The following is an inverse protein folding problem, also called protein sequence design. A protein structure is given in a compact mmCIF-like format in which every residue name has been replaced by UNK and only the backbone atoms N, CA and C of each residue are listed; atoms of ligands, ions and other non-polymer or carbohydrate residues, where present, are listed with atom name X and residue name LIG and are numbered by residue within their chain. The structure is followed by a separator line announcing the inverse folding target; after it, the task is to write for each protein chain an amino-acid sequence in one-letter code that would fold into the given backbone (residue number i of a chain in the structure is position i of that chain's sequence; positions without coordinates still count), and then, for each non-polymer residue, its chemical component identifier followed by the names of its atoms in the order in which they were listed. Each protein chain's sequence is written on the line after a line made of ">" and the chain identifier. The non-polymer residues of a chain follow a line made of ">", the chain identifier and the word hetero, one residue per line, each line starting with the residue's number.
data_IF_668205779235
#
_entry.id   IF_668205779235
#
_cell.length_a   1.000
_cell.length_b   1.000
_cell.length_c   1.000
_cell.angle_alpha   90.00
_cell.angle_beta   90.00
_cell.angle_gamma   90.00
#
_symmetry.space_group_name_H-M   'P 1'
#
loop_
_entity.id
_entity.type
_entity.pdbx_description
1 polymer ?
#
# COMPACT_ATOMS: atom_id res chain seq x y z
N UNK A 1 8.04 -6.41 -47.53
CA UNK A 1 9.78 -5.56 -47.08
C UNK A 1 9.55 -5.89 -45.66
N UNK A 2 10.59 -7.51 -45.26
CA UNK A 2 11.13 -7.44 -43.91
C UNK A 2 11.22 -6.21 -43.11
N UNK A 3 10.77 -5.14 -42.52
CA UNK A 3 11.16 -3.99 -42.07
C UNK A 3 11.58 -4.36 -40.79
N UNK A 4 13.48 -4.69 -40.56
CA UNK A 4 14.20 -4.99 -39.59
C UNK A 4 13.81 -3.67 -38.23
N UNK A 5 13.20 -3.93 -36.77
CA UNK A 5 12.86 -3.11 -35.89
C UNK A 5 13.73 -2.78 -34.96
N UNK A 6 14.60 -2.07 -34.74
CA UNK A 6 15.83 -1.59 -33.84
C UNK A 6 15.28 -1.13 -32.83
N UNK A 7 15.60 -1.44 -31.59
CA UNK A 7 14.75 -0.82 -30.17
C UNK A 7 15.77 0.49 -29.78
N UNK A 8 14.48 1.43 -30.10
CA UNK A 8 14.94 2.91 -29.88
C UNK A 8 15.83 3.33 -28.81
N UNK A 9 16.23 2.64 -27.67
CA UNK A 9 16.91 2.87 -26.16
C UNK A 9 18.32 1.70 -26.39
N UNK A 10 17.93 0.46 -26.79
CA UNK A 10 19.54 -0.19 -26.73
C UNK A 10 20.01 -0.39 -28.22
N UNK A 11 19.51 -0.32 -29.02
CA UNK A 11 19.66 0.31 -30.29
C UNK A 11 19.97 -1.87 -30.99
N UNK A 12 19.48 -2.97 -30.63
CA UNK A 12 19.62 -3.98 -30.67
C UNK A 12 18.42 -4.09 -31.76
N UNK A 13 18.43 -5.38 -32.95
CA UNK A 13 17.51 -5.60 -33.78
C UNK A 13 16.86 -6.53 -33.07
N UNK A 14 15.54 -6.91 -33.24
CA UNK A 14 14.62 -7.38 -32.69
C UNK A 14 13.81 -8.18 -33.81
N UNK A 15 13.04 -9.11 -33.39
CA UNK A 15 12.37 -10.30 -33.93
C UNK A 15 10.97 -8.97 -34.44
N UNK A 16 10.17 -9.54 -35.37
CA UNK A 16 9.06 -8.89 -35.74
C UNK A 16 7.94 -8.08 -34.64
N UNK A 17 7.47 -9.53 -33.69
CA UNK A 17 6.49 -9.69 -32.84
C UNK A 17 6.90 -8.79 -31.43
N UNK A 18 8.11 -8.77 -31.50
CA UNK A 18 8.90 -7.76 -30.23
C UNK A 18 8.01 -6.29 -29.53
N UNK A 19 6.92 -5.89 -30.31
CA UNK A 19 6.39 -5.13 -29.72
C UNK A 19 5.00 -5.27 -29.67
N UNK A 20 4.27 -4.99 -28.57
CA UNK A 20 2.28 -4.67 -27.97
C UNK A 20 2.46 -4.31 -29.18
N UNK A 21 0.81 -3.84 -29.55
CA UNK A 21 -0.16 -3.35 -30.42
C UNK A 21 -0.28 -1.71 -30.43
N UNK A 22 0.46 -1.35 -29.01
CA UNK A 22 0.38 -0.06 -28.22
C UNK A 22 1.41 0.47 -28.79
N UNK A 23 2.97 -0.08 -29.30
CA UNK A 23 4.07 0.09 -29.22
C UNK A 23 3.90 0.69 -30.83
N UNK A 24 3.32 -0.25 -31.56
CA UNK A 24 3.32 -0.86 -33.17
C UNK A 24 3.15 1.21 -33.44
N UNK A 25 1.90 1.72 -33.11
CA UNK A 25 1.30 2.84 -33.56
C UNK A 25 3.06 4.32 -32.72
N UNK A 26 3.78 3.97 -31.87
CA UNK A 26 5.07 4.98 -31.81
C UNK A 26 5.93 4.87 -33.10
N UNK A 27 6.79 6.15 -33.37
CA UNK A 27 7.54 6.42 -34.26
C UNK A 27 8.97 5.39 -33.60
N UNK A 28 9.61 5.00 -34.80
CA UNK A 28 11.00 4.12 -34.35
C UNK A 28 11.92 4.44 -33.37
N UNK A 29 11.89 5.64 -32.88
CA UNK A 29 12.82 5.78 -31.74
C UNK A 29 12.29 6.09 -30.29
N UNK A 30 11.27 5.79 -30.62
CA UNK A 30 10.19 5.64 -29.45
C UNK A 30 9.66 4.19 -29.19
N UNK A 31 10.33 3.03 -29.60
CA UNK A 31 10.03 1.59 -29.90
C UNK A 31 10.63 0.95 -29.12
N UNK A 32 10.59 0.76 -27.50
CA UNK A 32 11.59 0.02 -26.72
C UNK A 32 11.24 -1.83 -26.31
N UNK A 33 12.21 -2.16 -27.25
CA UNK A 33 12.10 -3.60 -26.45
C UNK A 33 11.32 -3.68 -25.04
N UNK A 34 11.19 -5.31 -25.22
CA UNK A 34 10.28 -5.73 -23.93
C UNK A 34 11.95 -5.22 -22.46
N UNK A 35 12.80 -5.72 -22.94
CA UNK A 35 13.65 -6.04 -22.09
C UNK A 35 13.92 -4.73 -21.21
N UNK A 36 14.02 -3.13 -22.43
CA UNK A 36 14.34 -1.86 -22.18
C UNK A 36 13.08 -1.43 -21.27
N UNK A 37 11.15 -1.63 -21.74
CA UNK A 37 10.29 -1.49 -20.83
C UNK A 37 10.49 -1.75 -19.74
N UNK A 38 10.88 -3.17 -19.29
CA UNK A 38 10.98 -3.83 -18.00
C UNK A 38 12.07 -3.46 -16.93
N UNK A 39 13.20 -2.90 -17.82
CA UNK A 39 14.23 -2.06 -16.97
C UNK A 39 14.12 -1.16 -16.68
N UNK A 40 13.33 -0.30 -17.51
CA UNK A 40 12.59 0.90 -17.12
C UNK A 40 11.84 1.10 -16.40
N UNK A 41 10.67 0.34 -15.80
CA UNK A 41 9.70 0.11 -15.29
C UNK A 41 10.41 -0.44 -13.87
N UNK A 42 11.27 -1.22 -13.75
CA UNK A 42 11.79 -1.33 -12.32
C UNK A 42 12.62 -0.26 -11.95
N UNK A 43 13.33 0.43 -12.76
CA UNK A 43 14.12 1.87 -12.48
C UNK A 43 13.21 2.64 -11.67
N UNK A 44 11.91 3.02 -12.72
CA UNK A 44 10.58 3.82 -11.77
C UNK A 44 10.05 3.33 -10.56
N UNK A 45 9.77 1.65 -10.15
CA UNK A 45 9.76 1.28 -9.22
C UNK A 45 10.24 1.44 -7.96
N UNK A 46 11.62 1.42 -8.31
CA UNK A 46 12.61 1.59 -7.04
C UNK A 46 13.21 3.12 -6.94
N UNK A 47 12.41 4.15 -7.95
CA UNK A 47 12.59 5.45 -7.53
C UNK A 47 11.76 6.28 -6.83
N UNK A 48 10.08 5.58 -7.57
CA UNK A 48 9.10 6.43 -6.36
C UNK A 48 9.02 5.80 -5.74
N UNK A 49 7.70 6.12 -4.64
CA UNK A 49 7.20 5.28 -3.47
C UNK A 49 8.24 5.33 -2.52
N UNK A 50 9.19 6.28 -2.13
CA UNK A 50 9.90 6.39 -0.83
C UNK A 50 9.76 6.99 -0.25
N UNK A 51 8.57 7.94 -0.18
CA UNK A 51 7.75 8.67 1.16
C UNK A 51 6.24 8.04 0.82
N UNK A 52 5.65 8.47 1.90
CA UNK A 52 4.28 7.62 2.43
C UNK A 52 3.66 8.92 1.30
N UNK A 53 2.39 8.66 1.05
CA UNK A 53 1.59 9.95 0.79
C UNK A 53 0.94 10.44 2.44
N UNK A 54 0.18 11.94 1.32
CA UNK A 54 -0.12 12.39 2.30
C UNK A 54 -1.37 12.14 2.93
N UNK A 55 -2.21 11.20 1.97
CA UNK A 55 -3.10 10.00 2.57
C UNK A 55 -2.77 9.44 3.47
N UNK A 56 -1.69 9.04 4.12
CA UNK A 56 -1.26 8.65 5.71
C UNK A 56 -1.11 9.06 6.25
N UNK A 57 -1.10 10.47 6.77
CA UNK A 57 -1.08 11.53 7.67
C UNK A 57 -2.04 11.95 8.44
N UNK A 58 -2.70 11.50 9.90
CA UNK A 58 -3.79 12.10 10.58
C UNK A 58 -4.12 13.47 10.21
N UNK A 59 -5.29 13.85 9.73
CA UNK A 59 -5.73 14.94 9.46
C UNK A 59 -5.86 15.73 10.47
N UNK A 60 -5.63 15.33 11.75
CA UNK A 60 -5.94 16.10 13.04
C UNK A 60 -4.70 17.01 13.16
N UNK A 61 -3.46 16.04 13.66
CA UNK A 61 -1.88 16.64 13.99
C UNK A 61 -1.26 16.56 12.98
N UNK A 62 -1.44 16.17 11.64
CA UNK A 62 -0.75 16.48 10.12
C UNK A 62 0.71 14.58 10.64
N UNK A 63 0.79 14.30 11.65
CA UNK A 63 1.61 14.06 11.72
C UNK A 63 1.12 12.06 10.83
N UNK A 64 2.43 12.00 10.61
CA UNK A 64 2.17 10.15 9.59
C UNK A 64 1.43 9.14 10.16
N UNK A 65 0.29 8.48 9.97
CA UNK A 65 0.21 7.88 10.96
C UNK A 65 0.86 6.19 11.08
N UNK A 66 1.00 5.71 12.13
CA UNK A 66 1.28 4.94 12.45
C UNK A 66 1.32 3.20 11.93
N UNK A 67 2.22 2.79 11.56
CA UNK A 67 1.93 1.24 10.72
C UNK A 67 1.27 0.51 11.11
N UNK A 68 0.87 0.52 12.52
CA UNK A 68 0.58 -0.25 13.44
C UNK A 68 -1.45 0.08 13.24
N UNK A 69 -1.75 -0.92 12.86
CA UNK A 69 -3.31 -1.06 12.47
C UNK A 69 -4.29 -1.05 13.88
N UNK A 70 -3.32 -1.10 15.04
CA UNK A 70 -4.13 -0.71 16.00
C UNK A 70 -3.76 0.60 16.94
N UNK A 71 -2.87 1.36 15.81
CA UNK A 71 -2.63 2.68 16.81
C UNK A 71 -3.43 3.43 16.13
N UNK A 72 -4.37 3.66 15.00
CA UNK A 72 -5.22 4.60 14.06
C UNK A 72 -6.99 3.44 13.95
N UNK A 73 -8.15 4.82 14.17
CA UNK A 73 -9.05 3.86 13.49
C UNK A 73 -9.80 4.38 12.13
N UNK A 74 -10.07 3.95 11.61
CA UNK A 74 -10.70 4.82 10.19
C UNK A 74 -11.96 4.82 10.87
N UNK A 75 -12.48 6.41 10.03
CA UNK A 75 -13.82 7.00 10.46
C UNK A 75 -14.78 6.98 9.51
N UNK A 76 -15.92 6.19 9.76
CA UNK A 76 -16.81 6.21 8.59
C UNK A 76 -18.05 7.44 8.16
N UNK A 77 -17.79 8.10 9.32
CA UNK A 77 -18.86 9.33 8.58
C UNK A 77 -17.79 9.94 7.43
N UNK A 78 -16.54 9.85 7.93
CA UNK A 78 -15.55 11.09 7.55
C UNK A 78 -14.52 10.18 5.85
N UNK A 79 -14.87 9.05 6.11
CA UNK A 79 -13.82 8.67 5.38
C UNK A 79 -12.12 8.62 5.76
N UNK A 80 -12.09 9.35 6.75
CA UNK A 80 -10.96 9.68 7.46
C UNK A 80 -9.99 8.47 8.42
N UNK A 81 -8.68 8.42 8.16
CA UNK A 81 -8.34 7.48 9.59
C UNK A 81 -7.60 8.28 10.25
N UNK A 82 -7.53 8.53 11.88
CA UNK A 82 -7.31 9.19 12.70
C UNK A 82 -6.54 8.15 13.39
N UNK A 83 -5.36 9.04 13.90
CA UNK A 83 -4.57 8.15 14.91
C UNK A 83 -5.11 8.13 16.39
N UNK A 84 -5.29 7.02 17.35
CA UNK A 84 -6.04 7.26 18.37
C UNK A 84 -5.21 7.79 19.69
N UNK A 85 -3.85 8.51 19.00
CA UNK A 85 -3.69 10.02 19.74
C UNK A 85 -4.52 10.93 19.71
N UNK A 86 -4.83 11.40 18.56
CA UNK A 86 -6.15 12.46 18.65
C UNK A 86 -7.31 11.96 18.95
N UNK A 87 -7.79 10.94 19.26
CA UNK A 87 -9.03 10.12 19.58
C UNK A 87 -8.84 10.66 21.25
N UNK A 88 -8.05 9.87 21.67
CA UNK A 88 -7.63 9.81 22.83
C UNK A 88 -7.47 11.23 23.55
N UNK A 89 -6.72 12.25 22.95
CA UNK A 89 -6.78 14.15 23.03
C UNK A 89 -8.27 14.81 23.25
N UNK A 90 -9.28 14.24 22.04
CA UNK A 90 -10.14 14.60 21.92
C UNK A 90 -11.44 14.12 23.27
N UNK A 91 -10.98 12.43 23.67
CA UNK A 91 -12.02 12.19 24.64
C UNK A 91 -11.75 12.80 26.12
N UNK A 92 -10.36 12.93 26.18
CA UNK A 92 -9.65 13.90 27.47
C UNK A 92 -10.42 15.34 27.47
N UNK A 93 -11.32 15.82 26.42
CA UNK A 93 -11.50 16.79 26.24
C UNK A 93 -13.38 17.40 26.85
N UNK A 94 -13.91 15.62 26.68
CA UNK A 94 -15.08 15.67 26.61
C UNK A 94 -16.07 15.44 25.55
N UNK A 95 -15.12 14.97 24.72
CA UNK A 95 -15.67 14.88 22.94
C UNK A 95 -16.15 13.04 22.83
N UNK A 96 -17.23 13.11 22.44
CA UNK A 96 -17.33 11.64 22.16
C UNK A 96 -17.72 11.57 20.38
N UNK A 97 -18.05 12.58 19.64
CA UNK A 97 -17.89 12.39 18.40
C UNK A 97 -16.82 12.20 17.48
N UNK A 98 -17.18 11.99 16.20
CA UNK A 98 -15.88 12.19 15.38
C UNK A 98 -14.96 13.15 15.57
N UNK A 99 -13.95 13.05 15.87
CA UNK A 99 -12.90 14.19 16.46
C UNK A 99 -12.85 14.86 15.13
N UNK A 100 -12.50 14.56 14.05
CA UNK A 100 -12.15 15.20 12.44
C UNK A 100 -13.86 15.67 12.25
N UNK A 101 -14.77 15.25 11.83
CA UNK A 101 -15.75 16.07 11.22
C UNK A 101 -17.13 16.24 12.35
N UNK A 102 -17.13 15.96 13.74
CA UNK A 102 -17.81 16.17 14.59
C UNK A 102 -19.25 15.38 14.39
N UNK A 103 -19.43 14.71 13.53
CA UNK A 103 -20.57 13.65 13.39
C UNK A 103 -20.89 12.83 14.64
N UNK A 104 -22.01 12.84 15.47
CA UNK A 104 -22.16 11.60 16.03
C UNK A 104 -21.57 10.28 15.48
N UNK A 105 -21.20 9.53 16.57
CA UNK A 105 -21.03 7.77 16.32
C UNK A 105 -22.30 7.40 16.26
N UNK A 106 -22.08 6.59 14.80
CA UNK A 106 -23.75 5.96 14.76
C UNK A 106 -23.73 4.89 15.28
N UNK A 107 -25.23 4.60 16.00
CA UNK A 107 -25.80 3.74 16.44
C UNK A 107 -26.03 2.31 15.70
N UNK A 108 -25.26 1.89 15.68
CA UNK A 108 -25.62 0.18 14.64
C UNK A 108 -25.24 0.24 13.24
N UNK A 109 -25.66 -0.67 12.59
CA UNK A 109 -24.37 -1.29 12.01
C UNK A 109 -25.48 -0.69 10.63
N UNK A 110 -27.01 -0.61 10.72
CA UNK A 110 -27.70 -0.04 9.54
C UNK A 110 -27.46 1.49 9.30
N UNK A 111 -27.12 2.02 10.36
CA UNK A 111 -26.53 3.66 9.99
C UNK A 111 -25.20 3.63 9.37
N UNK A 112 -24.63 3.23 9.93
CA UNK A 112 -23.15 2.92 9.50
C UNK A 112 -23.16 2.69 7.89
N UNK A 113 -23.84 1.87 7.64
CA UNK A 113 -23.78 0.84 6.47
C UNK A 113 -24.12 2.02 5.35
N UNK A 114 -25.41 2.81 6.03
CA UNK A 114 -26.45 4.32 4.89
C UNK A 114 -25.33 5.07 4.92
N UNK A 115 -24.57 5.32 5.98
CA UNK A 115 -23.74 6.69 5.70
C UNK A 115 -22.65 6.09 4.54
N UNK A 116 -21.89 5.23 4.74
CA UNK A 116 -21.29 4.40 3.27
C UNK A 116 -21.68 4.94 2.20
N UNK A 117 -22.83 4.27 2.15
CA UNK A 117 -23.40 4.23 0.97
C UNK A 117 -23.97 5.58 0.25
N UNK A 118 -24.22 6.43 1.15
CA UNK A 118 -24.58 7.67 0.53
C UNK A 118 -23.07 8.64 0.08
N UNK A 119 -21.76 8.30 0.69
CA UNK A 119 -20.77 8.56 0.21
C UNK A 119 -20.35 8.02 -0.84
N UNK A 120 -20.74 6.41 -1.47
CA UNK A 120 -20.33 5.76 -2.07
C UNK A 120 -21.51 6.54 -3.75
N UNK A 121 -22.61 6.91 -3.61
CA UNK A 121 -23.20 7.49 -4.73
C UNK A 121 -22.71 8.58 -4.98
N UNK A 122 -22.22 9.36 -4.29
CA UNK A 122 -21.14 10.65 -4.45
C UNK A 122 -19.88 10.27 -5.34
N UNK A 123 -19.50 9.19 -5.06
CA UNK A 123 -18.48 8.64 -5.55
C UNK A 123 -16.99 8.82 -5.12
N UNK A 124 -17.16 8.92 -3.88
CA UNK A 124 -16.08 9.06 -2.70
C UNK A 124 -15.22 7.87 -2.97
N UNK A 125 -13.82 7.72 -3.20
CA UNK A 125 -13.37 6.31 -4.15
C UNK A 125 -12.89 5.47 -2.36
N UNK A 126 -12.59 6.01 -1.59
CA UNK A 126 -12.25 5.59 -0.40
C UNK A 126 -13.52 5.18 0.33
N UNK A 127 -14.66 5.73 0.38
CA UNK A 127 -15.84 4.73 0.41
C UNK A 127 -16.58 3.78 -0.24
N UNK A 128 -16.01 3.82 -1.62
CA UNK A 128 -16.17 2.58 -2.42
C UNK A 128 -15.29 1.61 -2.05
N UNK A 129 -13.90 1.87 -1.83
CA UNK A 129 -12.95 0.70 -0.97
C UNK A 129 -13.46 0.04 -0.13
N UNK A 130 -13.60 1.04 0.90
CA UNK A 130 -14.12 0.94 2.41
C UNK A 130 -15.49 -0.12 2.45
N UNK A 131 -16.98 0.33 1.68
CA UNK A 131 -17.37 -0.59 1.04
C UNK A 131 -17.23 -1.98 1.00
N UNK A 132 -16.55 -1.99 -0.19
CA UNK A 132 -15.64 -3.49 -0.15
C UNK A 132 -15.24 -4.27 0.70
N UNK A 133 -14.33 -3.38 1.95
CA UNK A 133 -14.04 -3.79 3.06
C UNK A 133 -15.02 -4.70 3.56
N UNK A 134 -16.53 -3.96 3.72
CA UNK A 134 -17.54 -4.49 4.19
C UNK A 134 -18.10 -5.67 3.50
N UNK A 135 -17.86 -5.98 2.54
CA UNK A 135 -18.40 -7.40 1.78
C UNK A 135 -17.87 -7.79 2.11
N UNK A 136 -16.35 -7.74 2.10
CA UNK A 136 -15.03 -8.80 2.17
C UNK A 136 -15.54 -9.51 3.63
N UNK A 137 -15.63 -8.81 4.67
CA UNK A 137 -15.82 -9.83 5.96
C UNK A 137 -17.36 -9.70 6.94
N UNK A 138 -18.25 -9.67 5.53
CA UNK A 138 -19.53 -9.25 6.06
C UNK A 138 -20.16 -8.60 7.49
N UNK A 139 -19.66 -7.24 7.07
CA UNK A 139 -19.76 -6.04 8.38
C UNK A 139 -20.98 -5.22 7.84
N UNK A 140 -21.39 -4.77 9.20
CA UNK A 140 -22.32 -3.67 9.16
C UNK A 140 -24.24 -4.32 8.27
N UNK A 141 -24.25 -5.79 8.92
CA UNK A 141 -25.59 -6.42 8.31
C UNK A 141 -24.99 -6.55 7.04
N UNK A 142 -24.26 -6.86 6.14
CA UNK A 142 -23.99 -7.21 5.06
C UNK A 142 -23.39 -8.68 5.40
N UNK A 143 -23.81 -9.63 3.80
CA UNK A 143 -23.30 -11.04 3.99
C UNK A 143 -21.65 -10.91 3.41
N UNK A 144 -21.22 -11.57 3.62
CA UNK A 144 -19.61 -12.18 2.83
C UNK A 144 -19.90 -12.32 1.52
N UNK A 145 -19.42 -11.45 0.61
CA UNK A 145 -19.63 -11.05 -0.65
C UNK A 145 -18.12 -10.93 -1.23
N UNK A 146 -17.32 -12.07 -1.67
CA UNK A 146 -16.29 -11.83 -2.13
C UNK A 146 -16.28 -11.12 -3.82
N UNK A 147 -16.91 -12.00 -4.43
CA UNK A 147 -16.90 -11.01 -6.02
C UNK A 147 -17.10 -9.07 -6.04
N UNK A 148 -18.17 -9.16 -4.91
CA UNK A 148 -18.37 -7.59 -5.03
C UNK A 148 -17.13 -7.10 -4.37
N UNK A 149 -17.17 -7.28 -3.68
CA UNK A 149 -15.64 -7.09 -2.54
C UNK A 149 -14.45 -6.74 -3.83
N UNK A 150 -14.69 -7.42 -4.59
CA UNK A 150 -12.96 -7.54 -5.67
C UNK A 150 -13.28 -6.37 -6.61
N UNK A 151 -15.07 -6.36 -7.13
CA UNK A 151 -15.44 -5.39 -8.13
C UNK A 151 -14.98 -4.07 -7.98
N UNK A 152 -15.62 -3.42 -6.04
CA UNK A 152 -15.57 -1.99 -5.66
C UNK A 152 -14.25 -2.18 -5.41
N UNK A 153 -12.67 -3.10 -4.79
CA UNK A 153 -11.52 -2.71 -4.68
C UNK A 153 -11.27 -2.45 -6.15
N UNK A 154 -11.48 -3.03 -7.34
CA UNK A 154 -10.81 -2.82 -8.39
C UNK A 154 -11.38 -1.05 -9.20
N UNK A 155 -12.49 -0.96 -9.06
CA UNK A 155 -13.30 0.38 -8.84
C UNK A 155 -12.51 1.51 -8.17
N UNK A 156 -12.22 0.91 -6.64
CA UNK A 156 -11.72 1.94 -5.98
C UNK A 156 -10.09 2.18 -6.68
N UNK A 157 -9.41 1.13 -6.91
CA UNK A 157 -7.59 1.33 -7.50
C UNK A 157 -7.93 2.16 -8.26
N UNK A 158 -8.75 2.25 -9.42
CA UNK A 158 -8.97 2.60 -10.58
C UNK A 158 -9.23 4.57 -10.09
N UNK A 159 -9.48 4.10 -9.39
CA UNK A 159 -10.02 5.89 -8.47
C UNK A 159 -8.47 6.23 -7.74
N UNK A 160 -7.65 5.67 -8.28
CA UNK A 160 -6.35 6.13 -7.50
C UNK A 160 -6.15 5.75 -5.87
N UNK A 161 -7.20 4.42 -4.70
CA UNK A 161 -6.84 4.18 -3.89
C UNK A 161 -5.82 2.97 -3.76
N UNK A 162 -4.48 3.88 -3.25
CA UNK A 162 -3.82 2.62 -2.61
C UNK A 162 -3.81 1.48 -1.80
N UNK A 163 -5.02 1.65 -0.46
CA UNK A 163 -5.25 0.93 0.12
C UNK A 163 -6.06 -0.39 -0.75
N UNK A 164 -6.68 -0.22 -2.30
CA UNK A 164 -7.45 -1.13 -3.00
C UNK A 164 -6.51 -2.10 -3.53
N UNK A 165 -5.77 -1.59 -4.45
CA UNK A 165 -4.13 -1.85 -4.93
C UNK A 165 -3.71 -2.81 -3.86
N UNK A 166 -3.20 -2.78 -2.77
CA UNK A 166 -3.07 -3.43 -1.89
C UNK A 166 -3.83 -4.61 -1.02
N UNK A 167 -5.15 -4.35 -1.01
CA UNK A 167 -6.32 -5.22 -0.81
C UNK A 167 -5.84 -6.90 -2.42
N UNK A 168 -5.83 -6.16 -3.12
CA UNK A 168 -6.14 -6.91 -4.41
C UNK A 168 -5.01 -8.20 -4.68
N UNK A 169 -3.68 -7.17 -4.48
CA UNK A 169 -2.67 -7.62 -4.35
C UNK A 169 -2.50 -8.91 -3.08
N UNK A 170 -2.90 -8.95 -1.91
CA UNK A 170 -3.26 -10.00 -0.97
C UNK A 170 -4.15 -10.65 -1.49
N UNK A 171 -5.01 -10.75 -1.66
CA UNK A 171 -6.72 -11.53 -2.41
C UNK A 171 -6.10 -12.48 -3.63
N UNK A 172 -5.46 -11.85 -4.50
CA UNK A 172 -4.62 -12.98 -4.99
C UNK A 172 -3.37 -13.17 -5.17
N UNK A 173 -2.72 -12.87 -4.15
CA UNK A 173 -1.41 -13.75 -3.73
C UNK A 173 -2.14 -15.03 -2.31
N UNK A 174 -2.78 -14.67 -2.15
CA UNK A 174 -3.54 -15.44 -0.93
C UNK A 174 -4.04 -17.03 -1.46
N UNK A 175 -5.04 -16.66 -2.63
CA UNK A 175 -5.68 -17.90 -2.79
C UNK A 175 -7.14 -18.33 -2.19
N UNK A 176 -7.18 -17.64 -1.71
CA UNK A 176 -8.16 -18.32 -0.23
C UNK A 176 -9.84 -18.16 -1.11
N UNK A 177 -10.17 -16.66 -1.35
CA UNK A 177 -11.56 -16.23 -1.48
C UNK A 177 -11.61 -16.11 -3.22
N UNK A 178 -10.66 -16.05 -3.89
CA UNK A 178 -10.17 -15.93 -5.15
C UNK A 178 -9.43 -16.48 -5.36
N UNK A 179 -9.05 -17.18 -7.21
CA UNK A 179 -7.75 -18.19 -7.87
C UNK A 179 -6.55 -16.95 -7.60
N UNK A 180 -5.39 -17.93 -7.22
CA UNK A 180 -4.68 -17.19 -6.95
C UNK A 180 -3.95 -17.01 -8.65
N UNK A 181 -3.03 -15.47 -8.38
CA UNK A 181 -2.42 -14.94 -9.31
C UNK A 181 -1.17 -14.62 -9.14
N UNK A 182 -0.27 -14.81 -8.77
CA UNK A 182 0.71 -13.98 -7.93
C UNK A 182 1.37 -13.13 -9.35
N UNK A 183 0.96 -13.34 -10.65
CA UNK A 183 1.38 -12.03 -11.57
C UNK A 183 0.80 -10.80 -11.58
N UNK A 184 -1.20 -11.02 -11.30
CA UNK A 184 -1.97 -10.05 -10.55
C UNK A 184 -1.29 -9.67 -9.60
N UNK A 185 -0.88 -10.26 -8.43
CA UNK A 185 -0.86 -9.66 -6.86
C UNK A 185 0.59 -8.92 -7.19
N UNK A 186 1.81 -9.27 -7.90
CA UNK A 186 2.69 -8.50 -8.24
C UNK A 186 2.59 -6.92 -8.52
N UNK A 187 1.60 -6.82 -10.22
CA UNK A 187 1.21 -5.69 -10.55
C UNK A 187 0.39 -4.80 -9.38
N UNK A 188 -0.20 -5.26 -8.93
CA UNK A 188 -1.27 -4.39 -7.81
C UNK A 188 0.34 -3.75 -6.68
N UNK A 189 0.94 -4.81 -6.40
CA UNK A 189 1.96 -4.17 -5.18
C UNK A 189 3.17 -3.09 -5.81
N UNK A 190 3.24 -3.51 -7.10
CA UNK A 190 3.68 -2.50 -8.18
C UNK A 190 3.37 -0.94 -7.89
N UNK A 191 1.94 -0.84 -8.08
CA UNK A 191 1.24 0.04 -8.15
C UNK A 191 0.67 0.66 -6.91
N UNK A 192 0.84 -0.48 -5.52
CA UNK A 192 0.82 0.52 -4.49
C UNK A 192 1.74 0.78 -3.95
N UNK A 193 2.98 0.19 -3.97
CA UNK A 193 4.47 0.60 -3.70
C UNK A 193 4.89 1.72 -4.63
N UNK A 194 4.23 2.15 -5.92
CA UNK A 194 5.20 3.28 -6.43
C UNK A 194 4.33 4.35 -5.66
N UNK A 195 3.24 3.98 -5.51
CA UNK A 195 2.50 5.50 -4.27
C UNK A 195 2.48 5.40 -3.21
N UNK A 196 3.89 4.67 -2.37
CA UNK A 196 4.35 5.04 -1.16
C UNK A 196 3.56 3.81 0.02
N UNK A 197 2.93 2.57 -0.78
CA UNK A 197 2.37 1.84 0.65
C UNK A 197 3.40 0.72 0.98
N UNK A 198 3.79 1.05 1.91
CA UNK A 198 4.88 0.25 2.86
C UNK A 198 4.79 -1.33 2.57
N UNK A 199 3.46 -2.12 3.19
CA UNK A 199 3.36 -3.09 3.24
C UNK A 199 3.26 -4.35 1.72
N UNK A 200 3.02 -3.25 0.71
CA UNK A 200 2.94 -3.90 -0.54
C UNK A 200 4.53 -3.93 -1.22
N UNK A 201 5.41 -2.75 -0.66
CA UNK A 201 6.85 -2.71 -0.81
C UNK A 201 7.39 -3.75 0.05
N UNK A 202 7.22 -4.59 1.15
CA UNK A 202 7.66 -5.03 1.61
C UNK A 202 7.27 -6.40 1.25
N UNK A 203 6.19 -6.57 0.43
CA UNK A 203 5.68 -7.77 -0.01
C UNK A 203 6.08 -8.34 -1.44
N UNK A 204 6.47 -6.96 -2.31
CA UNK A 204 7.35 -7.13 -3.25
C UNK A 204 8.61 -7.54 -3.17
N UNK A 205 9.48 -7.31 -1.87
CA UNK A 205 10.53 -7.61 -1.49
C UNK A 205 10.26 -9.50 -1.04
N UNK A 206 9.43 -9.89 -0.20
CA UNK A 206 9.18 -11.27 0.03
C UNK A 206 9.40 -11.63 -1.32
N UNK A 207 8.38 -11.29 -2.73
CA UNK A 207 8.41 -11.92 -3.82
C UNK A 207 9.48 -12.47 -4.56
N UNK A 208 10.08 -11.24 -4.22
CA UNK A 208 11.75 -11.19 -4.92
C UNK A 208 12.47 -12.15 -4.64
N UNK A 209 12.81 -12.07 -2.75
CA UNK A 209 13.47 -13.33 -1.91
C UNK A 209 12.79 -14.18 -2.76
N UNK A 210 11.76 -15.28 -2.48
CA UNK A 210 11.24 -15.94 -2.59
C UNK A 210 11.88 -16.71 -3.90
N UNK A 211 11.67 -15.69 -5.15
CA UNK A 211 12.40 -15.75 -6.83
C UNK A 211 14.12 -16.10 -6.57
N UNK A 212 14.87 -15.70 -5.68
CA UNK A 212 16.09 -16.36 -5.46
C UNK A 212 16.69 -14.48 -6.09
N UNK A 213 15.74 -13.58 -6.44
CA UNK A 213 16.34 -11.94 -6.93
C UNK A 213 16.70 -11.17 -5.20
N UNK A 214 17.87 -11.46 -4.55
CA UNK A 214 18.49 -10.95 -3.26
C UNK A 214 18.72 -9.90 -3.62
N UNK A 215 19.18 -9.17 -4.65
CA UNK A 215 19.77 -7.88 -4.56
C UNK A 215 18.28 -7.00 -4.78
N UNK A 216 17.26 -7.33 -5.42
CA UNK A 216 16.09 -6.60 -5.91
C UNK A 216 15.17 -6.70 -4.74
N UNK A 217 15.15 -7.96 -4.19
CA UNK A 217 15.11 -8.02 -2.52
C UNK A 217 15.11 -7.05 -1.55
N UNK A 218 16.64 -6.96 -1.34
CA UNK A 218 17.23 -5.70 -0.56
C UNK A 218 16.63 -4.93 -0.74
N UNK A 219 17.13 -4.04 -1.97
CA UNK A 219 16.47 -3.15 -1.81
C UNK A 219 14.83 -2.69 -1.77
N UNK A 220 13.91 -3.50 -2.34
CA UNK A 220 12.70 -3.29 -1.88
C UNK A 220 12.44 -3.44 -0.16
N UNK A 221 13.34 -4.07 0.55
CA UNK A 221 13.18 -4.18 2.12
C UNK A 221 13.76 -3.05 2.62
N UNK A 222 14.63 -2.72 1.84
CA UNK A 222 15.99 -1.40 2.68
C UNK A 222 14.79 0.05 2.36
N UNK A 223 13.82 0.11 1.62
CA UNK A 223 12.87 1.05 1.28
C UNK A 223 11.90 1.38 2.10
N UNK A 224 11.23 -0.08 2.44
CA UNK A 224 10.13 -0.44 3.08
C UNK A 224 10.63 0.24 4.90
N UNK A 225 11.66 -0.62 5.21
CA UNK A 225 12.34 -0.34 6.28
C UNK A 225 12.66 1.42 6.70
N UNK A 226 12.95 1.71 5.58
CA UNK A 226 13.00 3.72 5.98
C UNK A 226 12.04 4.26 5.73
N UNK A 227 11.15 3.79 5.74
CA UNK A 227 9.44 3.50 5.79
C UNK A 227 8.95 3.54 6.98
N UNK A 228 9.50 2.62 7.86
CA UNK A 228 8.96 2.71 9.18
C UNK A 228 8.72 1.28 9.56
N UNK A 229 8.80 0.25 8.52
CA UNK A 229 8.20 -1.03 8.12
C UNK A 229 9.54 -2.25 9.32
N UNK A 230 8.78 -2.65 10.53
CA UNK A 230 9.78 -3.49 11.34
C UNK A 230 10.04 -4.71 10.55
N UNK A 231 8.81 -6.09 9.97
CA UNK A 231 9.34 -6.75 9.16
C UNK A 231 10.35 -6.66 8.16
N UNK A 232 10.33 -5.49 7.37
CA UNK A 232 11.49 -5.32 6.44
C UNK A 232 12.47 -5.01 7.45
N UNK A 233 12.95 -4.30 8.62
CA UNK A 233 14.17 -4.38 9.08
C UNK A 233 14.43 -5.54 9.90
N UNK A 234 13.79 -6.22 10.44
CA UNK A 234 14.20 -7.81 10.55
C UNK A 234 14.74 -8.65 9.49
N UNK A 235 14.00 -8.43 8.30
CA UNK A 235 14.41 -9.01 6.99
C UNK A 235 15.95 -9.30 6.68
N UNK A 236 16.11 -7.58 6.79
CA UNK A 236 17.39 -7.07 5.96
C UNK A 236 18.52 -7.32 7.50
N UNK A 237 17.99 -7.29 8.62
CA UNK A 237 18.64 -7.87 9.55
C UNK A 237 19.17 -9.61 9.33
N UNK A 238 18.24 -10.32 9.07
CA UNK A 238 18.40 -12.00 8.62
C UNK A 238 19.22 -11.84 7.35
N UNK A 239 18.94 -10.74 6.28
CA UNK A 239 19.61 -10.83 4.96
C UNK A 239 21.17 -11.02 5.54
N UNK A 240 21.37 -9.61 6.36
CA UNK A 240 22.44 -9.25 6.60
C UNK A 240 23.68 -10.69 7.54
N UNK A 241 23.07 -11.32 8.26
CA UNK A 241 23.61 -12.39 9.11
C UNK A 241 24.20 -13.53 8.61
N UNK A 242 23.19 -13.98 7.35
CA UNK A 242 23.64 -14.90 6.43
C UNK A 242 24.39 -14.16 4.70
N UNK A 243 25.43 -12.86 4.88
CA UNK A 243 26.00 -12.50 4.00
C UNK A 243 25.31 -11.75 2.41
N UNK A 244 24.19 -11.67 2.85
CA UNK A 244 22.94 -11.31 1.78
C UNK A 244 22.99 -9.72 1.62
N UNK A 245 23.20 -9.32 2.53
CA UNK A 245 23.17 -7.50 2.73
C UNK A 245 24.40 -7.05 3.63
N UNK A 246 25.23 -6.26 3.34
CA UNK A 246 26.21 -5.21 4.17
C UNK A 246 25.74 -4.83 5.25
N UNK A 247 27.35 -4.65 6.14
CA UNK A 247 26.93 -3.82 7.49
C UNK A 247 26.15 -2.39 7.37
N UNK A 248 26.49 -1.86 6.52
CA UNK A 248 26.05 -0.60 5.51
C UNK A 248 24.94 -0.17 5.51
N UNK A 249 24.36 -1.29 4.55
CA UNK A 249 22.77 -1.72 4.58
C UNK A 249 21.68 -1.74 5.85
N UNK A 250 22.46 -2.92 6.67
CA UNK A 250 21.88 -2.92 7.78
C UNK A 250 22.18 -1.48 8.94
N UNK A 251 23.09 -1.01 8.82
CA UNK A 251 23.19 0.40 9.70
C UNK A 251 22.10 1.31 8.79
N UNK A 252 22.29 1.53 7.37
CA UNK A 252 21.06 2.43 6.69
C UNK A 252 19.54 2.11 7.10
N UNK A 253 19.13 1.01 6.97
CA UNK A 253 17.70 0.43 7.24
C UNK A 253 17.71 0.78 8.52
N UNK A 254 18.38 0.51 10.02
CA UNK A 254 17.98 1.03 11.15
C UNK A 254 17.75 2.32 11.55
N UNK A 255 18.89 3.14 10.82
CA UNK A 255 18.71 4.85 11.02
C UNK A 255 17.46 5.03 10.47
N UNK A 256 17.02 5.01 9.12
CA UNK A 256 16.19 5.40 8.34
C UNK A 256 14.64 4.76 9.04
N UNK A 257 14.42 3.57 9.84
CA UNK A 257 13.97 3.00 10.81
C UNK A 257 13.42 3.79 11.99
N UNK A 258 14.37 4.19 12.20
CA UNK A 258 14.26 4.73 13.43
C UNK A 258 13.81 6.44 12.99
N UNK A 259 14.46 7.17 12.30
CA UNK A 259 13.89 8.28 12.13
C UNK A 259 12.19 8.19 11.87
N UNK A 260 11.71 6.92 10.84
CA UNK A 260 9.99 6.83 10.97
C UNK A 260 9.47 6.60 12.11
N UNK A 261 9.74 5.82 13.20
CA UNK A 261 9.55 5.43 14.47
C UNK A 261 9.10 7.09 14.78
N UNK A 262 10.18 7.71 15.09
CA UNK A 262 10.18 9.03 15.42
C UNK A 262 9.06 10.24 14.82
N UNK A 263 9.17 10.25 13.64
CA UNK A 263 8.54 10.98 12.85
C UNK A 263 6.99 10.73 13.01
N UNK A 264 6.81 9.31 13.34
CA UNK A 264 5.19 8.80 13.54
C UNK A 264 4.80 9.13 15.06
N UNK A 265 6.05 9.78 15.84
CA UNK A 265 5.53 9.43 17.45
C UNK A 265 4.94 10.72 17.71
N UNK A 266 4.16 10.18 18.86
CA UNK A 266 3.63 11.45 20.01
C UNK A 266 3.32 10.88 20.89
N UNK A 267 3.44 12.12 22.14
CA UNK A 267 2.89 11.86 23.63
C UNK A 267 1.39 11.37 23.68
N UNK A 268 0.32 11.64 23.21
CA UNK A 268 -0.79 11.13 23.26
C UNK A 268 -0.81 9.41 22.66
N UNK A 269 0.42 9.33 21.50
CA UNK A 269 0.07 7.91 21.05
C UNK A 269 0.97 7.41 22.21
N UNK A 270 2.57 7.45 22.30
CA UNK A 270 3.12 6.78 23.34
C UNK A 270 2.25 6.47 24.34
N UNK A 271 1.44 7.33 24.97
CA UNK A 271 0.04 7.10 25.78
C UNK A 271 -0.76 5.85 25.86
N UNK A 272 -1.54 6.25 24.38
CA UNK A 272 -2.44 4.94 24.18
C UNK A 272 -1.60 3.56 23.65
N UNK A 273 -0.45 3.25 23.34
CA UNK A 273 0.32 2.66 23.20
C UNK A 273 0.44 1.33 24.66
N UNK A 274 1.20 2.11 25.52
CA UNK A 274 1.33 1.88 26.81
C UNK A 274 -0.45 1.58 27.51
N UNK A 275 -0.97 1.76 26.92
CA UNK A 275 -2.36 1.20 27.84
C UNK A 275 -2.48 0.07 27.05
N UNK A 276 -2.36 -0.30 25.93
CA UNK A 276 -2.80 -1.07 25.01
C UNK A 276 -1.99 -2.30 25.47
N UNK A 277 -0.61 -1.85 25.73
CA UNK A 277 0.44 -2.93 26.22
C UNK A 277 0.23 -3.30 27.50
N UNK A 278 -0.64 -3.06 28.44
CA UNK A 278 -1.39 -3.15 29.84
C UNK A 278 -2.58 -4.14 29.48
N UNK A 279 -2.88 -3.88 27.78
CA UNK A 279 -4.00 -5.25 28.11
C UNK A 279 -4.25 -6.20 27.39
N UNK A 280 -2.74 -6.69 27.41
CA UNK A 280 -2.40 -7.76 26.85
C UNK A 280 -1.39 -9.00 27.90
#
# INVERSE_FOLDING_TARGET
>A
SNVMKICGACVRELPHDSFSKRQRGLRQSSRRCEECVAAGNQLVLMKKGRTRSEADDCPICQLPLPLDAKQSLFRECCMKRVCKGCVLAAQKRGMDDCPFCRTPTPRGDSQTLAMIRKRVNKGDPVAIYFLGTKYRFGKNGLEKDMTRAVELYERAAELGVTDAHYNLGVLYANGVDVENDMAKAFCHYETAAVSGDVSARFNLGSIEYNAGNYELALQHLLISAKLGDQDSLNAVKKMFTIGLATKADYSAALRGYQNAIEEMSSPDRNEVKALIGRAV
#
